data_IF_208333549296
#
_entry.id   IF_208333549296
#
_cell.length_a   1.000
_cell.length_b   1.000
_cell.length_c   1.000
_cell.angle_alpha   90.00
_cell.angle_beta   90.00
_cell.angle_gamma   90.00
#
_symmetry.space_group_name_H-M   'P 1'
#
loop_
_entity.id
_entity.type
_entity.pdbx_description
1 polymer ?
#
# COMPACT_ATOMS: atom_id res chain seq x y z
N UNK A 1 23.44 -17.17 -6.20
CA UNK A 1 22.38 -17.98 -4.80
C UNK A 1 21.87 -16.79 -3.99
N UNK A 2 21.03 -16.28 -3.98
CA UNK A 2 20.84 -15.02 -2.99
C UNK A 2 19.24 -14.82 -2.68
N UNK A 3 18.50 -14.89 -3.89
CA UNK A 3 17.05 -15.04 -3.64
C UNK A 3 16.80 -16.21 -2.84
N UNK A 4 17.42 -17.21 -2.36
CA UNK A 4 16.52 -18.24 -1.30
C UNK A 4 16.73 -17.77 0.54
N UNK A 5 17.47 -16.59 0.83
CA UNK A 5 18.23 -16.33 2.13
C UNK A 5 17.11 -14.75 2.13
N UNK A 6 16.24 -14.00 1.04
CA UNK A 6 15.38 -13.11 1.28
C UNK A 6 14.46 -13.49 1.59
N UNK A 7 13.24 -14.67 1.07
CA UNK A 7 12.33 -14.95 0.87
C UNK A 7 11.75 -15.55 2.48
N UNK A 8 13.45 -16.13 3.01
CA UNK A 8 13.17 -17.24 4.26
C UNK A 8 12.57 -15.79 5.47
N UNK A 9 13.16 -14.65 5.07
CA UNK A 9 13.10 -13.71 5.97
C UNK A 9 11.44 -13.12 6.24
N UNK A 10 11.61 -12.81 5.09
CA UNK A 10 9.88 -12.04 4.67
C UNK A 10 8.63 -13.33 4.73
N UNK A 11 8.91 -14.28 5.12
CA UNK A 11 7.72 -15.94 4.96
C UNK A 11 7.96 -16.00 6.45
N UNK A 12 9.00 -15.54 7.02
CA UNK A 12 9.58 -15.95 9.08
C UNK A 12 8.33 -14.69 9.43
N UNK A 13 8.63 -13.54 9.02
CA UNK A 13 8.01 -12.51 9.40
C UNK A 13 6.50 -12.50 9.28
N UNK A 14 6.26 -12.87 8.15
CA UNK A 14 4.64 -13.29 8.08
C UNK A 14 4.19 -14.31 8.88
N UNK A 15 4.39 -15.11 9.30
CA UNK A 15 4.06 -16.06 10.23
C UNK A 15 4.14 -15.29 11.47
N UNK A 16 5.24 -14.93 12.12
CA UNK A 16 5.14 -14.26 13.31
C UNK A 16 4.26 -13.13 13.38
N UNK A 17 4.15 -12.22 12.55
CA UNK A 17 2.74 -11.35 12.16
C UNK A 17 1.47 -11.79 12.47
N UNK A 18 0.96 -13.26 11.80
CA UNK A 18 -0.02 -13.89 11.79
C UNK A 18 -0.08 -14.29 13.31
N UNK A 19 0.77 -15.11 14.09
CA UNK A 19 0.69 -15.44 15.43
C UNK A 19 0.29 -14.42 16.05
N UNK A 20 1.08 -13.38 15.99
CA UNK A 20 0.85 -11.81 16.95
C UNK A 20 -0.81 -11.84 17.16
N UNK A 21 -1.46 -11.52 15.77
CA UNK A 21 -2.30 -11.38 15.56
C UNK A 21 -3.68 -12.37 16.25
N UNK A 22 -3.31 -13.27 15.63
CA UNK A 22 -4.17 -14.87 16.61
C UNK A 22 -4.11 -14.73 18.44
N UNK A 23 -2.52 -14.28 18.60
CA UNK A 23 -2.86 -13.98 20.32
C UNK A 23 -3.52 -12.96 20.96
N UNK A 24 -3.84 -11.74 19.80
CA UNK A 24 -4.75 -10.72 20.13
C UNK A 24 -5.83 -10.81 20.12
N UNK A 25 -6.66 -11.80 19.35
CA UNK A 25 -8.16 -12.35 19.09
C UNK A 25 -8.51 -11.80 17.99
N UNK A 26 -7.11 -11.25 16.67
CA UNK A 26 -7.74 -10.59 15.66
C UNK A 26 -7.39 -11.90 14.82
N UNK A 27 -8.92 -12.53 14.75
CA UNK A 27 -8.96 -13.99 13.01
C UNK A 27 -8.67 -13.64 11.77
N UNK A 28 -8.04 -13.31 11.05
CA UNK A 28 -7.85 -13.83 9.57
C UNK A 28 -7.84 -14.76 9.05
N UNK A 29 -8.91 -14.76 7.85
CA UNK A 29 -8.95 -15.61 6.96
C UNK A 29 -7.60 -16.14 5.91
N UNK A 30 -6.85 -14.74 6.30
CA UNK A 30 -6.20 -14.65 4.89
C UNK A 30 -5.54 -13.49 5.22
N UNK A 31 -3.91 -13.45 5.43
CA UNK A 31 -2.95 -12.43 5.40
C UNK A 31 -2.55 -12.34 3.87
N UNK A 32 -2.44 -11.06 3.02
CA UNK A 32 -1.42 -10.98 1.86
C UNK A 32 -0.59 -10.00 2.20
N UNK A 33 0.36 -9.20 1.07
CA UNK A 33 1.22 -8.40 1.21
C UNK A 33 0.83 -7.70 -0.21
N UNK A 34 1.18 -6.42 -0.39
CA UNK A 34 1.81 -5.64 -1.17
C UNK A 34 2.99 -5.91 -2.34
N UNK A 35 3.36 -6.13 -3.41
CA UNK A 35 4.00 -7.14 -4.07
C UNK A 35 4.57 -8.50 -4.43
N UNK A 36 5.00 -8.68 -5.15
CA UNK A 36 5.60 -10.04 -5.20
C UNK A 36 6.93 -10.72 -4.58
N UNK A 37 7.10 -11.87 -3.95
CA UNK A 37 8.47 -12.25 -3.53
C UNK A 37 9.36 -11.65 -3.86
N UNK A 38 9.58 -11.44 -5.48
CA UNK A 38 10.63 -11.19 -6.06
C UNK A 38 10.91 -9.45 -5.69
N UNK A 39 9.91 -8.56 -5.79
CA UNK A 39 10.08 -7.23 -5.09
C UNK A 39 10.45 -6.88 -3.82
N UNK A 40 9.92 -8.00 -2.65
CA UNK A 40 10.69 -7.50 -1.66
C UNK A 40 11.87 -7.80 -1.48
N UNK A 41 12.92 -6.76 -1.38
CA UNK A 41 14.33 -6.64 -1.44
C UNK A 41 14.88 -6.75 0.02
N UNK A 42 15.38 -7.92 1.09
CA UNK A 42 15.91 -7.36 2.13
C UNK A 42 17.13 -6.68 2.24
N UNK A 43 16.82 -6.12 3.83
CA UNK A 43 16.67 -5.87 4.42
C UNK A 43 15.86 -5.01 4.31
N UNK A 44 15.89 -4.23 3.32
CA UNK A 44 15.30 -2.85 2.93
C UNK A 44 13.50 -2.86 2.52
N UNK A 45 12.76 -3.55 1.93
CA UNK A 45 11.52 -3.51 1.84
C UNK A 45 10.91 -3.95 3.06
N UNK A 46 9.50 -2.94 3.47
CA UNK A 46 8.37 -3.19 4.48
C UNK A 46 7.53 -4.35 3.39
N UNK A 47 7.04 -4.29 4.81
CA UNK A 47 5.83 -5.62 4.10
C UNK A 47 4.18 -4.73 4.21
N UNK A 48 4.12 -4.42 2.91
CA UNK A 48 2.64 -3.93 3.28
C UNK A 48 1.71 -4.92 3.39
N UNK A 49 1.13 -5.26 4.24
CA UNK A 49 -0.15 -6.09 4.84
C UNK A 49 -1.16 -5.57 4.20
N UNK A 50 -2.11 -6.63 3.96
CA UNK A 50 -3.87 -6.88 4.15
C UNK A 50 -4.35 -7.86 4.66
N UNK A 51 -5.32 -7.52 5.29
CA UNK A 51 -5.79 -8.67 6.33
C UNK A 51 -7.48 -8.57 5.49
N UNK A 52 -7.72 -9.86 5.42
CA UNK A 52 -8.98 -10.59 4.91
C UNK A 52 -9.70 -11.40 5.90
N UNK A 53 -10.85 -10.80 6.30
CA UNK A 53 -12.14 -11.41 7.13
C UNK A 53 -12.75 -12.27 6.66
N UNK A 54 -13.36 -13.07 7.79
CA UNK A 54 -14.69 -13.86 6.92
C UNK A 54 -15.34 -12.91 7.14
N UNK A 55 -15.47 -11.98 7.77
CA UNK A 55 -16.48 -10.98 8.20
C UNK A 55 -16.51 -9.90 8.70
N UNK A 56 -16.95 -9.02 8.78
CA UNK A 56 -16.96 -7.71 9.39
C UNK A 56 -16.69 -8.01 11.03
N UNK A 57 -16.09 -7.43 11.75
CA UNK A 57 -15.91 -7.74 13.20
C UNK A 57 -17.14 -6.78 13.81
N UNK A 58 -17.70 -7.13 15.44
CA UNK A 58 -19.00 -6.93 15.70
C UNK A 58 -18.62 -5.05 16.31
N UNK A 59 -17.53 -5.03 16.61
CA UNK A 59 -16.93 -3.19 16.19
C UNK A 59 -15.28 -3.44 15.95
N UNK A 60 -14.98 -2.25 14.56
CA UNK A 60 -13.75 -2.00 14.26
C UNK A 60 -13.01 -1.25 15.01
N UNK A 61 -13.58 -0.43 15.98
CA UNK A 61 -13.26 0.19 17.25
C UNK A 61 -11.70 -0.78 17.94
N UNK A 62 -12.72 -1.79 18.68
CA UNK A 62 -11.82 -3.34 19.59
C UNK A 62 -10.75 -3.88 18.27
N UNK A 63 -11.83 -4.19 17.39
CA UNK A 63 -10.34 -4.55 16.61
C UNK A 63 -9.61 -3.87 15.79
N UNK A 64 -9.11 -2.58 16.36
CA UNK A 64 -8.06 -2.09 15.73
C UNK A 64 -7.14 -2.15 17.17
N UNK A 65 -8.09 -1.78 18.12
CA UNK A 65 -7.14 -1.80 19.16
C UNK A 65 -6.42 -2.93 19.77
N UNK A 66 -6.79 -4.38 19.31
CA UNK A 66 -6.21 -5.36 19.02
C UNK A 66 -5.07 -5.55 18.18
N UNK A 67 -5.43 -5.05 16.88
CA UNK A 67 -4.58 -5.16 15.70
C UNK A 67 -3.05 -4.48 15.91
N UNK A 68 -3.49 -3.18 16.22
CA UNK A 68 -2.46 -2.23 17.00
C UNK A 68 -1.29 -3.11 17.95
N UNK A 69 -2.39 -3.49 18.69
CA UNK A 69 -1.70 -4.27 20.22
C UNK A 69 -0.35 -5.79 19.19
N UNK A 70 -1.02 -6.10 18.49
CA UNK A 70 -0.24 -7.21 17.52
C UNK A 70 0.45 -6.39 16.99
N UNK A 71 0.73 -5.81 16.19
CA UNK A 71 1.97 -4.75 15.42
C UNK A 71 2.38 -4.61 16.44
N UNK A 72 2.47 -3.63 17.20
CA UNK A 72 3.20 -3.64 18.13
C UNK A 72 4.39 -4.12 19.09
N UNK A 73 3.55 -5.68 19.43
CA UNK A 73 4.42 -7.04 19.60
C UNK A 73 4.95 -7.13 18.61
N UNK A 74 4.78 -7.49 17.23
CA UNK A 74 5.53 -8.21 16.41
C UNK A 74 6.75 -6.93 15.92
N UNK A 75 6.20 -6.13 16.54
CA UNK A 75 7.83 -5.11 16.50
C UNK A 75 8.70 -5.08 17.54
N UNK A 76 7.85 -5.11 18.17
CA UNK A 76 9.22 -5.40 19.64
C UNK A 76 9.46 -6.50 19.51
N UNK A 77 9.91 -8.08 18.83
CA UNK A 77 10.43 -8.52 19.05
C UNK A 77 11.79 -8.78 18.49
N UNK A 78 11.94 -8.16 17.59
CA UNK A 78 13.16 -7.82 16.78
C UNK A 78 13.54 -6.65 16.31
N UNK A 79 14.17 -5.62 16.76
CA UNK A 79 14.21 -4.57 16.14
C UNK A 79 14.26 -3.89 14.68
N UNK A 80 14.89 -4.92 13.79
CA UNK A 80 15.41 -5.46 12.15
C UNK A 80 13.61 -4.77 12.15
N UNK A 81 12.99 -5.09 12.76
CA UNK A 81 10.86 -5.41 12.45
C UNK A 81 10.56 -4.28 11.99
N UNK A 82 11.11 -3.03 12.62
CA UNK A 82 10.71 -1.41 12.73
C UNK A 82 10.84 -0.95 11.58
N UNK A 83 11.58 -0.91 10.06
CA UNK A 83 11.49 -0.98 8.89
C UNK A 83 10.77 -2.28 8.49
N UNK A 84 11.37 -3.53 8.47
CA UNK A 84 10.56 -4.60 7.29
C UNK A 84 8.62 -4.48 8.13
N UNK A 85 7.93 -3.74 9.38
CA UNK A 85 6.50 -3.84 9.64
C UNK A 85 6.72 -2.29 10.11
N UNK A 86 6.54 -1.31 9.42
CA UNK A 86 7.17 -0.01 9.23
C UNK A 86 5.48 0.65 9.58
N UNK A 87 4.56 0.08 9.06
CA UNK A 87 3.30 0.27 9.04
C UNK A 87 2.71 -1.09 9.62
N UNK A 88 1.43 -0.83 10.61
CA UNK A 88 0.08 -1.75 10.35
C UNK A 88 -0.23 -1.70 9.19
N UNK A 89 -1.35 -3.07 9.02
CA UNK A 89 -1.84 -3.42 7.55
C UNK A 89 -2.84 -2.00 6.77
N UNK A 90 -2.53 -2.13 5.46
CA UNK A 90 -3.10 -0.89 4.97
C UNK A 90 -4.40 -1.09 4.80
N UNK A 91 -4.94 -2.15 4.36
CA UNK A 91 -6.63 -2.20 4.46
C UNK A 91 -6.64 -3.56 5.07
N UNK A 92 -8.26 -3.84 5.40
CA UNK A 92 -9.03 -4.78 5.83
C UNK A 92 -10.12 -5.09 4.77
N UNK A 93 -10.32 -5.93 4.12
CA UNK A 93 -11.36 -6.34 3.56
C UNK A 93 -12.59 -7.68 4.07
N UNK A 94 -13.29 -7.94 3.69
CA UNK A 94 -14.01 -9.08 3.86
C UNK A 94 -13.69 -9.98 2.77
N UNK A 95 -13.85 -11.67 2.72
CA UNK A 95 -13.74 -12.57 1.65
C UNK A 95 -15.25 -12.14 0.82
N UNK A 96 -16.04 -11.86 1.41
CA UNK A 96 -17.34 -11.33 0.61
C UNK A 96 -17.43 -10.18 -0.45
N UNK A 97 -16.81 -9.30 0.13
CA UNK A 97 -16.45 -7.73 -0.72
C UNK A 97 -15.20 -8.29 -2.10
N UNK A 98 -14.78 -9.45 -1.79
CA UNK A 98 -13.19 -9.79 -2.83
C UNK A 98 -14.15 -10.87 -3.58
N UNK A 99 -14.97 -11.95 -3.41
CA UNK A 99 -16.07 -12.66 -4.14
C UNK A 99 -16.87 -11.58 -5.11
N UNK A 100 -17.18 -10.43 -4.62
CA UNK A 100 -18.18 -9.58 -5.21
C UNK A 100 -17.36 -8.80 -6.34
N UNK A 101 -16.02 -8.56 -6.50
CA UNK A 101 -15.46 -7.54 -7.18
C UNK A 101 -15.45 -5.76 -6.42
N UNK A 102 -15.65 -6.15 -5.40
CA UNK A 102 -15.26 -4.48 -4.77
C UNK A 102 -14.21 -4.02 -4.50
N UNK A 103 -13.37 -4.71 -4.78
CA UNK A 103 -12.26 -4.09 -4.30
C UNK A 103 -11.20 -4.22 -5.79
N UNK A 104 -10.51 -2.73 -5.73
CA UNK A 104 -9.20 -2.51 -6.73
C UNK A 104 -8.85 -3.83 -7.45
N UNK A 105 -9.36 -4.10 -8.69
CA UNK A 105 -8.13 -4.91 -9.23
C UNK A 105 -6.99 -4.73 -9.25
N UNK A 106 -6.31 -3.71 -9.75
CA UNK A 106 -5.58 -2.64 -9.91
C UNK A 106 -4.70 -3.71 -8.53
N UNK A 107 -5.25 -3.11 -7.00
CA UNK A 107 -4.57 -3.55 -5.81
C UNK A 107 -4.39 -5.01 -5.64
N UNK A 108 -5.79 -5.47 -6.44
CA UNK A 108 -5.58 -7.41 -5.84
C UNK A 108 -4.35 -7.92 -6.92
N UNK A 109 -4.30 -7.28 -8.21
CA UNK A 109 -3.47 -7.68 -9.05
C UNK A 109 -1.65 -7.79 -8.48
N UNK A 110 -1.87 -7.06 -7.56
CA UNK A 110 -0.25 -6.86 -6.68
C UNK A 110 0.11 -7.58 -5.44
N UNK A 111 -0.79 -8.16 -4.95
CA UNK A 111 -1.05 -9.23 -3.89
C UNK A 111 0.25 -10.51 -4.26
N UNK A 112 0.48 -11.42 -2.92
CA UNK A 112 0.99 -12.40 -2.27
C UNK A 112 0.37 -12.55 -0.79
N UNK A 113 0.80 -14.00 -0.85
CA UNK A 113 0.28 -14.58 0.35
C UNK A 113 1.26 -14.73 1.34
N UNK A 114 0.54 -14.54 2.67
CA UNK A 114 0.94 -14.41 4.09
C UNK A 114 1.02 -16.19 4.49
N UNK A 115 -0.56 -16.10 4.87
CA UNK A 115 -1.20 -17.04 5.71
C UNK A 115 -2.44 -17.58 5.11
N UNK A 116 -2.60 -18.09 4.65
CA UNK A 116 -4.50 -18.67 3.98
C UNK A 116 -4.45 -19.75 2.85
N UNK A 117 -5.67 -19.56 2.06
CA UNK A 117 -5.65 -20.43 0.94
C UNK A 117 -5.03 -19.82 -0.51
N UNK A 118 -3.87 -20.33 -1.04
CA UNK A 118 -3.36 -20.32 -2.41
C UNK A 118 -4.34 -19.90 -3.41
N UNK A 119 -5.16 -20.72 -3.21
CA UNK A 119 -6.22 -21.08 -4.52
C UNK A 119 -7.66 -20.10 -4.63
N UNK A 120 -7.69 -19.95 -3.66
CA UNK A 120 -8.82 -18.46 -3.62
C UNK A 120 -8.10 -17.05 -3.61
N UNK A 121 -7.29 -17.16 -3.30
CA UNK A 121 -5.78 -15.61 -3.74
C UNK A 121 -6.11 -15.82 -5.39
N UNK A 122 -5.32 -16.72 -5.95
CA UNK A 122 -5.22 -16.97 -7.12
C UNK A 122 -6.46 -16.94 -8.35
N UNK A 123 -7.67 -17.17 -7.20
CA UNK A 123 -9.00 -16.85 -8.12
C UNK A 123 -9.39 -15.74 -8.34
N UNK A 124 -8.93 -14.70 -7.05
CA UNK A 124 -9.32 -13.34 -6.81
C UNK A 124 -8.28 -12.66 -8.19
N UNK A 125 -7.23 -12.82 -8.32
CA UNK A 125 -5.98 -12.43 -8.94
C UNK A 125 -6.17 -12.97 -10.50
N UNK A 126 -6.63 -14.30 -10.76
CA UNK A 126 -7.06 -14.43 -12.29
C UNK A 126 -7.85 -13.52 -12.91
N UNK A 127 -9.56 -13.06 -11.81
CA UNK A 127 -10.41 -12.71 -12.33
C UNK A 127 -10.15 -11.12 -12.04
N UNK A 128 -9.24 -10.50 -11.79
CA UNK A 128 -8.99 -9.60 -11.64
C UNK A 128 -7.80 -8.89 -13.10
N UNK A 129 -7.23 -9.72 -13.40
CA UNK A 129 -6.81 -10.38 -14.50
C UNK A 129 -7.08 -10.05 -15.82
N UNK A 130 -8.75 -10.51 -15.81
CA UNK A 130 -9.33 -10.80 -16.89
C UNK A 130 -10.49 -9.65 -17.04
N UNK A 131 -10.54 -8.83 -16.52
CA UNK A 131 -11.64 -8.03 -16.14
C UNK A 131 -11.09 -7.12 -16.84
N UNK A 132 -12.02 -5.92 -17.73
CA UNK A 132 -11.65 -4.90 -18.53
C UNK A 132 -11.34 -3.93 -17.82
N UNK A 133 -9.78 -3.12 -18.36
CA UNK A 133 -9.52 -1.88 -18.14
C UNK A 133 -10.15 -0.82 -18.09
N UNK A 134 -10.79 -0.42 -16.42
CA UNK A 134 -11.74 0.91 -16.31
C UNK A 134 -11.10 2.16 -16.22
N UNK A 135 -11.59 3.25 -15.49
CA UNK A 135 -10.98 4.61 -14.89
C UNK A 135 -10.38 4.66 -13.72
N UNK A 136 -10.89 3.55 -13.05
CA UNK A 136 -10.08 3.40 -11.42
C UNK A 136 -8.98 2.91 -11.16
N UNK A 137 -8.56 1.58 -12.82
CA UNK A 137 -7.08 1.21 -12.68
C UNK A 137 -6.09 2.64 -13.39
N UNK A 138 -6.72 3.39 -14.06
CA UNK A 138 -5.81 4.91 -14.75
C UNK A 138 -5.52 5.13 -13.47
N UNK A 139 -6.66 6.13 -12.37
CA UNK A 139 -6.28 6.37 -11.45
C UNK A 139 -5.47 5.87 -10.52
N UNK A 140 -5.32 4.63 -10.09
CA UNK A 140 -4.49 4.31 -9.23
C UNK A 140 -3.06 4.31 -9.73
N UNK A 141 -2.75 4.07 -11.26
CA UNK A 141 -1.63 3.67 -11.92
C UNK A 141 -0.79 4.71 -11.86
N UNK A 142 -1.77 6.67 -12.11
CA UNK A 142 -1.28 7.77 -12.42
C UNK A 142 -1.38 8.34 -10.89
N UNK A 143 -2.26 7.94 -9.88
CA UNK A 143 -1.94 8.27 -8.60
C UNK A 143 -0.36 7.47 -7.86
N UNK A 144 0.10 6.74 -8.50
CA UNK A 144 1.24 5.85 -8.50
C UNK A 144 2.22 6.76 -8.92
N UNK A 145 2.25 7.21 -10.16
CA UNK A 145 3.25 8.81 -10.80
C UNK A 145 3.21 9.76 -10.31
N UNK A 146 2.32 10.32 -10.03
CA UNK A 146 1.77 11.72 -9.34
C UNK A 146 2.49 11.45 -7.79
N UNK A 147 2.37 10.57 -7.19
CA UNK A 147 3.30 10.80 -5.91
C UNK A 147 4.92 10.58 -6.29
N UNK A 148 5.23 10.47 -7.12
CA UNK A 148 6.40 10.17 -6.98
C UNK A 148 7.27 11.30 -8.55
N UNK A 149 6.75 11.85 -9.21
CA UNK A 149 6.89 13.11 -9.95
C UNK A 149 6.06 14.31 -9.99
N UNK A 150 5.56 14.45 -9.11
CA UNK A 150 4.82 15.71 -8.33
C UNK A 150 5.87 16.99 -8.17
N UNK A 151 7.43 16.64 -8.08
CA UNK A 151 8.66 17.38 -8.03
C UNK A 151 9.79 16.44 -8.52
N UNK A 152 10.81 16.94 -8.61
CA UNK A 152 11.89 15.84 -8.95
C UNK A 152 12.10 15.28 -7.61
N UNK A 153 12.16 14.05 -7.34
CA UNK A 153 12.60 13.13 -6.61
C UNK A 153 13.95 13.51 -5.78
N UNK A 154 14.04 13.67 -4.26
CA UNK A 154 15.09 13.88 -3.50
C UNK A 154 15.03 12.64 -2.68
N UNK A 155 15.82 11.99 -2.44
CA UNK A 155 16.84 10.98 -1.58
C UNK A 155 16.37 11.15 -0.53
N UNK A 156 16.73 12.38 0.03
CA UNK A 156 16.12 12.75 1.60
C UNK A 156 14.82 12.32 1.75
N UNK A 157 14.42 12.65 0.92
CA UNK A 157 12.55 12.63 1.10
C UNK A 157 12.04 11.26 1.60
N UNK A 158 12.98 10.08 1.45
CA UNK A 158 13.17 8.96 2.17
C UNK A 158 13.14 8.93 3.52
N UNK A 159 12.91 8.52 4.52
CA UNK A 159 13.05 8.28 5.95
C UNK A 159 13.75 7.58 6.16
N UNK A 160 15.34 7.32 6.83
CA UNK A 160 16.05 6.40 7.30
C UNK A 160 16.14 5.97 8.53
N UNK A 161 15.14 6.72 9.17
CA UNK A 161 15.01 6.86 10.84
C UNK A 161 14.86 5.36 11.47
N UNK A 162 14.48 4.16 11.35
CA UNK A 162 14.24 2.82 11.30
C UNK A 162 15.30 1.61 10.27
N UNK A 163 16.37 2.62 9.56
CA UNK A 163 17.36 1.81 9.49
C UNK A 163 18.30 1.60 9.73
N UNK A 164 18.63 0.45 10.42
CA UNK A 164 19.33 0.13 11.35
C UNK A 164 20.74 -0.60 10.53
N UNK A 165 20.82 -1.08 9.60
CA UNK A 165 22.26 -1.47 9.00
C UNK A 165 22.34 -1.20 7.51
N UNK A 166 23.30 -0.76 6.85
CA UNK A 166 23.41 -0.84 5.09
C UNK A 166 22.74 0.47 4.93
N UNK A 167 22.43 1.64 5.32
CA UNK A 167 22.02 2.81 5.00
C UNK A 167 22.92 3.49 3.76
N UNK A 168 23.62 2.61 2.98
CA UNK A 168 23.71 3.07 1.66
C UNK A 168 23.38 2.09 0.42
N UNK A 169 23.08 1.00 1.04
CA UNK A 169 22.23 -0.22 0.40
C UNK A 169 20.50 -0.14 0.70
N UNK A 170 20.52 0.87 1.25
CA UNK A 170 19.28 1.22 1.76
C UNK A 170 18.69 2.55 0.86
N UNK A 171 19.96 3.32 0.86
CA UNK A 171 19.45 4.37 -0.16
C UNK A 171 19.24 4.26 -1.94
N UNK A 172 20.32 3.30 -2.30
CA UNK A 172 20.08 2.47 -3.61
C UNK A 172 19.06 1.75 -3.88
N UNK A 173 18.23 1.29 -2.56
CA UNK A 173 16.79 0.54 -2.75
C UNK A 173 16.01 1.55 -2.91
N UNK A 174 16.12 2.77 -2.33
CA UNK A 174 15.00 3.94 -2.40
C UNK A 174 15.24 4.51 -3.64
N UNK A 175 16.09 4.83 -4.57
CA UNK A 175 16.49 5.31 -6.01
C UNK A 175 15.56 4.36 -6.99
N UNK A 176 16.00 2.78 -6.52
CA UNK A 176 15.93 2.19 -7.38
C UNK A 176 14.56 1.48 -7.37
N UNK A 177 14.15 1.08 -6.05
CA UNK A 177 12.77 0.40 -5.80
C UNK A 177 11.29 1.32 -5.21
N UNK A 178 11.46 2.29 -4.53
CA UNK A 178 11.20 3.48 -4.46
C UNK A 178 10.66 4.64 -5.41
N UNK A 179 11.54 5.13 -6.08
CA UNK A 179 11.42 6.33 -6.93
C UNK A 179 11.32 5.60 -8.61
N UNK A 180 12.56 4.56 -9.45
CA UNK A 180 12.32 4.27 -10.90
C UNK A 180 11.20 3.10 -10.87
N UNK A 181 11.51 2.09 -9.95
CA UNK A 181 10.69 0.83 -10.37
C UNK A 181 8.74 0.82 -10.31
N UNK A 182 8.80 1.93 -9.32
CA UNK A 182 7.19 2.44 -9.24
C UNK A 182 6.85 3.03 -10.60
N UNK A 183 7.36 4.07 -11.03
CA UNK A 183 7.27 5.12 -12.42
C UNK A 183 7.03 3.70 -13.68
N UNK A 184 7.96 2.93 -13.68
CA UNK A 184 8.08 1.75 -14.42
C UNK A 184 6.79 1.05 -14.66
N UNK A 185 6.56 0.13 -13.39
CA UNK A 185 5.52 -0.46 -12.84
C UNK A 185 4.02 0.17 -13.34
N UNK A 186 4.00 1.41 -12.98
CA UNK A 186 3.09 2.35 -13.22
C UNK A 186 2.54 2.85 -15.29
N UNK A 187 3.64 3.23 -15.42
CA UNK A 187 3.66 3.34 -16.76
C UNK A 187 3.31 2.50 -17.90
N UNK A 188 4.38 0.78 -17.25
CA UNK A 188 3.99 -0.24 -18.30
C UNK A 188 2.10 -1.02 -18.19
N UNK A 189 1.62 -1.12 -17.04
CA UNK A 189 0.16 -1.06 -17.00
C UNK A 189 -0.27 0.05 -18.20
N UNK A 190 -0.22 1.43 -17.62
CA UNK A 190 -1.00 2.45 -18.49
C UNK A 190 -0.82 2.32 -20.15
N UNK A 191 0.29 2.25 -20.13
CA UNK A 191 1.10 1.84 -22.02
C UNK A 191 0.13 0.20 -22.25
N UNK A 192 0.01 -0.84 -21.59
CA UNK A 192 -0.17 -1.67 -21.92
C UNK A 192 -1.81 -1.78 -21.63
N UNK A 193 -2.47 -1.09 -20.55
CA UNK A 193 -3.51 -1.83 -20.10
C UNK A 193 -4.09 -3.10 -19.62
N UNK A 194 -3.02 -3.69 -19.48
CA UNK A 194 -2.82 -4.67 -18.31
C UNK A 194 -2.45 -4.62 -16.87
N UNK A 195 -3.15 -5.17 -16.08
CA UNK A 195 -2.69 -4.92 -14.59
C UNK A 195 -1.24 -6.12 -14.61
N UNK A 196 -0.02 -5.32 -14.18
CA UNK A 196 1.46 -5.96 -13.90
C UNK A 196 1.11 -6.48 -12.14
N UNK A 197 1.57 -7.61 -12.30
CA UNK A 197 1.62 -8.46 -10.90
C UNK A 197 2.73 -7.45 -9.92
N UNK A 198 3.34 -6.75 -10.70
CA UNK A 198 4.89 -6.59 -9.88
C UNK A 198 5.69 -5.81 -10.52
N UNK A 199 6.43 -4.58 -9.33
CA UNK A 199 7.65 -4.15 -10.44
C UNK A 199 8.91 -4.94 -11.05
N UNK A 200 9.01 -6.00 -10.53
CA UNK A 200 10.14 -6.64 -11.08
C UNK A 200 9.60 -6.87 -12.55
N UNK A 201 8.09 -7.71 -12.68
CA UNK A 201 8.15 -8.15 -13.91
C UNK A 201 7.34 -6.87 -15.06
N UNK A 202 7.45 -6.01 -14.36
CA UNK A 202 6.77 -4.63 -15.23
C UNK A 202 8.50 -4.22 -15.89
N UNK A 203 9.36 -4.39 -15.18
CA UNK A 203 11.11 -4.38 -14.97
C UNK A 203 11.41 -5.76 -16.56
N UNK A 204 10.68 -6.48 -16.33
CA UNK A 204 11.58 -7.75 -17.41
C UNK A 204 10.39 -7.70 -18.67
N UNK A 205 8.81 -7.10 -18.24
CA UNK A 205 8.14 -7.19 -19.47
C UNK A 205 8.09 -6.21 -20.61
N UNK A 206 8.51 -5.11 -20.27
CA UNK A 206 8.42 -3.49 -20.79
C UNK A 206 9.04 -2.96 -20.87
N UNK A 207 10.01 -2.96 -22.19
CA UNK A 207 11.10 -2.32 -22.64
C UNK A 207 10.97 -1.61 -24.06
N UNK A 208 9.73 -0.71 -24.52
CA UNK A 208 9.97 -0.37 -25.86
C UNK A 208 11.18 0.96 -25.95
N UNK A 209 12.20 0.20 -27.20
CA UNK A 209 13.19 1.14 -27.30
C UNK A 209 13.97 0.82 -26.53
N UNK A 210 15.04 2.03 -26.05
CA UNK A 210 16.03 2.08 -25.31
C UNK A 210 15.53 1.40 -24.05
N UNK A 211 14.53 1.33 -23.43
CA UNK A 211 14.94 0.79 -22.35
C UNK A 211 15.38 -0.25 -21.36
N UNK A 212 15.48 -1.49 -22.69
CA UNK A 212 15.80 -2.46 -22.27
C UNK A 212 17.02 -2.29 -21.67
N UNK A 213 17.60 -1.97 -21.73
CA UNK A 213 18.95 -1.35 -21.34
C UNK A 213 19.61 -0.86 -19.66
N UNK A 214 18.29 0.44 -19.77
CA UNK A 214 18.00 1.03 -18.14
C UNK A 214 17.15 -0.52 -17.29
N UNK A 215 16.39 -0.98 -17.64
CA UNK A 215 15.83 -1.76 -16.91
C UNK A 215 16.94 -3.14 -16.42
N UNK A 216 17.78 -3.69 -17.18
CA UNK A 216 18.84 -4.42 -17.08
C UNK A 216 19.71 -3.81 -15.67
N UNK A 217 19.86 -2.50 -16.17
CA UNK A 217 20.63 -2.20 -14.84
C UNK A 217 19.76 -1.35 -13.32
N UNK A 218 18.80 -1.46 -13.48
CA UNK A 218 17.91 -1.27 -12.38
C UNK A 218 18.17 -2.56 -12.04
N UNK A 219 17.41 -3.59 -11.98
CA UNK A 219 17.45 -5.00 -11.62
C UNK A 219 18.42 -5.67 -11.13
N UNK A 220 19.84 -5.05 -11.80
CA UNK A 220 21.21 -5.38 -11.04
C UNK A 220 21.28 -5.02 -9.98
N UNK A 221 21.04 -3.63 -9.85
CA UNK A 221 21.04 -2.27 -8.91
C UNK A 221 20.41 -3.45 -7.81
N UNK A 222 19.06 -2.95 -8.14
CA UNK A 222 18.60 -4.03 -6.63
C UNK A 222 19.10 -5.22 -6.11
N UNK A 223 19.48 -6.02 -7.05
CA UNK A 223 19.82 -7.48 -6.39
C UNK A 223 21.17 -7.61 -5.84
N UNK A 224 22.03 -6.67 -6.32
CA UNK A 224 23.50 -6.45 -5.37
C UNK A 224 23.29 -5.63 -4.05
N UNK A 225 23.35 -5.80 -3.30
CA UNK A 225 23.44 -5.38 -1.57
C UNK A 225 24.75 -5.02 -1.62
N UNK A 226 26.01 -5.32 -2.36
CA UNK A 226 27.17 -5.53 -1.74
C UNK A 226 28.21 -4.59 -2.54
N UNK A 227 27.78 -4.89 -3.38
CA UNK A 227 29.00 -4.71 -4.53
C UNK A 227 29.11 -3.41 -5.67
N UNK A 228 28.28 -2.73 -5.59
CA UNK A 228 28.47 -1.43 -6.40
C UNK A 228 28.81 -0.07 -6.03
N UNK A 229 30.12 0.04 -6.83
CA UNK A 229 31.17 1.18 -6.81
C UNK A 229 30.60 2.48 -6.56
N UNK A 230 29.41 2.76 -7.05
CA UNK A 230 28.68 3.86 -7.69
C UNK A 230 28.48 4.39 -6.51
N UNK A 231 28.66 5.91 -6.39
CA UNK A 231 27.71 6.15 -5.26
C UNK A 231 26.06 6.80 -5.40
N UNK A 232 25.53 6.99 -4.98
CA UNK A 232 24.05 6.88 -4.58
C UNK A 232 23.37 8.37 -5.41
N UNK A 233 24.30 9.33 -5.42
CA UNK A 233 24.14 10.69 -6.24
C UNK A 233 24.16 10.00 -7.92
N UNK A 234 25.19 9.52 -8.05
CA UNK A 234 25.47 8.84 -9.37
C UNK A 234 24.34 7.86 -9.93
N UNK A 235 23.75 7.51 -8.83
CA UNK A 235 22.79 6.66 -9.39
C UNK A 235 21.16 7.06 -9.45
N UNK A 236 21.77 8.13 -8.88
CA UNK A 236 19.93 9.29 -8.67
C UNK A 236 19.73 9.68 -10.12
N UNK A 237 21.08 10.83 -10.79
CA UNK A 237 21.10 11.28 -12.12
C UNK A 237 20.87 10.41 -12.89
N UNK A 238 21.27 8.76 -13.17
CA UNK A 238 20.80 7.76 -13.98
C UNK A 238 19.43 7.08 -13.83
N UNK A 239 18.82 7.31 -12.85
CA UNK A 239 17.59 6.88 -12.26
C UNK A 239 16.35 8.66 -12.81
N UNK A 240 17.10 9.74 -12.36
CA UNK A 240 15.98 10.57 -13.48
C UNK A 240 16.29 10.92 -14.92
N UNK A 241 17.17 10.11 -15.50
CA UNK A 241 16.85 9.99 -17.10
C UNK A 241 16.22 9.13 -17.67
N UNK A 242 15.95 7.66 -16.54
CA UNK A 242 15.45 6.31 -16.65
C UNK A 242 13.80 6.86 -16.54
N UNK A 243 13.74 7.63 -15.56
CA UNK A 243 12.39 7.87 -15.45
C UNK A 243 11.92 8.62 -16.44
N UNK A 244 12.52 9.76 -16.80
CA UNK A 244 12.08 10.55 -17.99
C UNK A 244 11.80 9.91 -19.09
N UNK A 245 12.83 9.02 -19.73
CA UNK A 245 12.48 8.25 -20.71
C UNK A 245 11.34 6.79 -20.45
N UNK A 246 10.80 6.98 -19.14
CA UNK A 246 9.72 5.92 -18.90
C UNK A 246 8.57 6.65 -19.46
N UNK A 247 8.38 8.54 -19.05
CA UNK A 247 7.49 8.98 -18.48
C UNK A 247 7.22 9.38 -20.05
N UNK A 248 8.24 9.51 -20.91
CA UNK A 248 8.17 9.88 -22.71
C UNK A 248 6.95 8.58 -22.84
N UNK A 249 7.26 7.51 -22.74
CA UNK A 249 6.43 6.37 -23.02
C UNK A 249 4.94 6.15 -22.59
N UNK A 250 4.43 6.55 -21.21
CA UNK A 250 3.41 6.60 -20.77
C UNK A 250 2.56 7.29 -21.48
N UNK A 251 1.19 6.86 -21.68
CA UNK A 251 0.12 7.38 -22.40
C UNK A 251 -0.23 8.37 -22.04
N UNK A 252 -0.70 10.09 -22.29
CA UNK A 252 -1.98 10.80 -21.96
C UNK A 252 -3.00 10.38 -21.08
N UNK A 253 -3.81 11.07 -20.29
CA UNK A 253 -5.01 11.06 -19.95
C UNK A 253 -5.69 10.64 -20.75
N UNK A 254 -6.12 9.78 -20.68
CA UNK A 254 -7.64 9.24 -21.30
C UNK A 254 -8.98 9.66 -21.28
N UNK A 255 -10.05 10.34 -21.13
CA UNK A 255 -11.27 10.63 -20.63
C UNK A 255 -11.81 9.30 -20.87
N UNK A 256 -11.86 8.33 -20.17
CA UNK A 256 -12.66 7.65 -19.74
C UNK A 256 -14.36 7.51 -19.49
N UNK A 257 -15.48 6.74 -19.75
CA UNK A 257 -16.57 7.21 -19.51
C UNK A 257 -16.78 7.40 -17.50
N UNK A 258 -17.44 8.17 -16.86
CA UNK A 258 -17.57 8.44 -15.85
C UNK A 258 -18.28 6.75 -15.43
N UNK A 259 -19.01 6.54 -15.60
CA UNK A 259 -20.00 4.99 -15.38
C UNK A 259 -19.01 4.19 -15.35
N UNK A 260 -17.46 4.22 -15.63
CA UNK A 260 -16.51 3.00 -15.85
C UNK A 260 -16.00 2.58 -14.59
N UNK A 261 -15.90 3.30 -13.22
CA UNK A 261 -15.75 3.43 -11.87
C UNK A 261 -17.23 3.01 -11.29
N UNK A 262 -16.85 1.31 -11.17
CA UNK A 262 -18.08 1.19 -9.56
C UNK A 262 -17.91 1.53 -8.39
N UNK A 263 -18.90 2.46 -8.17
CA UNK A 263 -19.19 3.26 -6.92
C UNK A 263 -18.95 1.93 -5.79
N UNK A 264 -19.74 1.22 -5.83
CA UNK A 264 -19.24 -0.15 -4.74
C UNK A 264 -17.90 -0.40 -4.61
N UNK A 265 -17.00 -0.84 -5.75
CA UNK A 265 -15.73 -1.22 -5.26
C UNK A 265 -14.78 0.60 -4.82
N UNK A 266 -15.32 1.87 -5.34
CA UNK A 266 -14.30 2.71 -4.63
C UNK A 266 -15.22 3.06 -2.88
N UNK A 267 -16.08 2.71 -2.60
CA UNK A 267 -16.79 2.72 -1.25
C UNK A 267 -15.89 1.32 -0.67
N UNK A 268 -16.20 0.43 -0.84
CA UNK A 268 -14.79 -0.36 -0.42
C UNK A 268 -13.67 -0.62 -0.01
N UNK A 269 -12.95 0.14 -1.24
CA UNK A 269 -11.42 0.06 -1.40
C UNK A 269 -11.41 1.30 -0.44
N UNK A 270 -11.77 2.31 0.09
CA UNK A 270 -12.08 3.19 0.71
C UNK A 270 -12.02 2.84 2.25
N UNK A 271 -13.64 2.10 2.67
CA UNK A 271 -13.49 1.89 3.65
C UNK A 271 -12.81 0.42 4.24
N UNK A 272 -11.83 -0.12 2.94
CA UNK A 272 -10.93 -1.16 3.51
C UNK A 272 -9.74 -0.39 4.03
N UNK A 273 -9.31 0.63 3.11
CA UNK A 273 -7.86 1.68 3.74
C UNK A 273 -8.32 2.31 5.28
N UNK A 274 -9.98 3.02 5.34
CA UNK A 274 -10.17 3.29 6.69
C UNK A 274 -10.23 2.57 8.09
N UNK A 275 -10.54 0.93 8.14
CA UNK A 275 -11.04 -0.32 8.74
C UNK A 275 -9.68 0.10 9.21
N UNK A 276 -8.55 0.58 8.78
CA UNK A 276 -7.42 0.12 9.76
C UNK A 276 -6.78 1.42 10.42
N UNK A 277 -7.05 3.00 9.90
CA UNK A 277 -6.63 3.72 10.97
C UNK A 277 -6.28 3.71 12.33
N UNK A 278 -7.47 3.60 12.81
CA UNK A 278 -7.29 3.79 14.03
C UNK A 278 -6.27 2.93 14.63
N UNK A 279 -5.89 1.60 14.19
CA UNK A 279 -4.75 0.67 14.76
C UNK A 279 -3.05 1.35 14.34
N UNK A 280 -3.37 2.06 12.92
CA UNK A 280 -1.80 2.86 12.71
C UNK A 280 -1.84 4.05 13.48
N UNK A 281 -2.87 4.78 13.61
CA UNK A 281 -2.94 6.17 14.77
C UNK A 281 -2.17 5.88 15.65
N UNK A 282 -2.69 4.41 16.84
CA UNK A 282 -2.69 4.60 18.17
C UNK A 282 -0.74 3.90 17.77
N UNK A 283 -0.78 2.99 16.92
CA UNK A 283 0.84 2.81 16.84
C UNK A 283 1.74 3.54 16.35
N UNK A 284 1.52 4.40 15.86
CA UNK A 284 2.32 5.98 15.68
C UNK A 284 2.13 6.84 16.51
N UNK A 285 1.31 7.02 17.26
CA UNK A 285 1.65 7.58 18.55
C UNK A 285 1.84 7.57 19.69
N UNK A 286 1.98 5.62 20.10
CA UNK A 286 3.05 4.68 20.88
C UNK A 286 3.30 3.88 20.00
N UNK A 287 4.49 3.72 19.68
CA UNK A 287 5.56 2.73 18.86
C UNK A 287 6.19 2.48 19.90
N UNK A 288 6.66 1.10 19.57
CA UNK A 288 7.72 0.63 20.05
C UNK A 288 9.15 1.29 20.69
N UNK A 289 9.57 1.10 21.93
CA UNK A 289 10.89 2.28 22.21
C UNK A 289 12.11 1.59 20.60
N UNK A 290 12.62 2.83 20.56
CA UNK A 290 13.59 3.07 19.41
C UNK A 290 12.83 3.05 18.01
N UNK A 291 11.71 2.54 17.76
CA UNK A 291 10.66 3.17 16.62
C UNK A 291 10.10 4.43 16.42
N UNK A 292 10.72 4.59 15.55
CA UNK A 292 10.71 6.54 14.83
C UNK A 292 9.28 6.46 13.65
N UNK A 293 8.30 6.95 14.29
CA UNK A 293 6.93 7.08 13.52
C UNK A 293 6.54 8.80 12.88
N UNK A 294 6.96 9.66 13.45
CA UNK A 294 7.15 11.40 13.16
C UNK A 294 6.40 11.27 11.85
N UNK A 295 7.85 10.55 10.88
CA UNK A 295 7.51 11.10 9.27
C UNK A 295 6.49 10.03 8.82
N UNK A 296 5.62 9.08 9.50
CA UNK A 296 4.58 8.50 9.29
C UNK A 296 3.22 9.18 9.69
N UNK A 297 3.32 9.76 10.78
CA UNK A 297 2.01 10.62 11.00
C UNK A 297 1.81 11.48 9.76
N UNK A 298 3.15 12.21 9.58
CA UNK A 298 2.68 13.30 8.26
C UNK A 298 2.42 12.81 6.98
N UNK A 299 3.01 11.74 6.32
CA UNK A 299 2.23 10.96 5.49
C UNK A 299 1.07 10.45 6.09
N UNK A 300 0.21 10.14 6.75
CA UNK A 300 -1.12 10.22 6.44
C UNK A 300 -1.60 10.74 6.56
N UNK A 301 -1.47 12.32 6.21
CA UNK A 301 -2.30 13.12 5.77
C UNK A 301 -2.75 12.88 4.01
N UNK A 302 -1.77 12.25 3.22
CA UNK A 302 -1.84 12.09 1.85
C UNK A 302 -3.05 10.92 1.76
N UNK A 303 -3.05 9.86 2.75
CA UNK A 303 -3.83 9.18 2.93
C UNK A 303 -4.98 9.55 2.77
N UNK A 304 -5.68 10.02 3.91
CA UNK A 304 -6.57 11.04 4.17
C UNK A 304 -7.25 11.89 3.66
N UNK A 305 -6.07 12.39 2.40
CA UNK A 305 -6.69 13.29 1.53
C UNK A 305 -7.74 12.64 0.40
N UNK A 306 -6.43 10.97 0.05
CA UNK A 306 -7.04 10.37 -1.06
C UNK A 306 -8.76 9.87 -0.30
N UNK A 307 -9.15 9.48 0.76
CA UNK A 307 -10.06 9.25 1.19
C UNK A 307 -11.05 10.48 1.47
N UNK A 308 -10.97 11.22 1.36
CA UNK A 308 -11.56 12.28 1.48
C UNK A 308 -12.07 12.56 0.40
N UNK A 309 -11.30 12.60 -1.06
CA UNK A 309 -11.09 12.86 -2.05
C UNK A 309 -12.22 12.01 -3.23
N UNK A 310 -12.05 10.82 -2.63
CA UNK A 310 -13.22 9.70 -2.93
C UNK A 310 -14.32 9.73 -2.30
N UNK A 311 -14.61 10.02 -1.19
CA UNK A 311 -15.71 10.16 -0.59
C UNK A 311 -16.42 11.04 -1.07
N UNK A 312 -15.94 12.48 -1.71
CA UNK A 312 -16.10 13.67 -1.93
C UNK A 312 -17.30 13.26 -3.51
N UNK A 313 -16.57 12.24 -4.03
CA UNK A 313 -17.12 12.28 -5.46
C UNK A 313 -18.00 10.83 -4.93
N UNK A 314 -17.97 9.99 -4.17
CA UNK A 314 -19.30 9.33 -3.98
C UNK A 314 -20.53 9.76 -3.44
N UNK A 315 -20.01 11.03 -2.57
CA UNK A 315 -21.25 11.38 -2.10
C UNK A 315 -22.71 12.24 -3.35
N UNK A 316 -21.65 12.97 -4.42
CA UNK A 316 -22.15 13.54 -5.73
C UNK A 316 -23.26 11.83 -6.40
N UNK A 317 -22.83 10.97 -6.42
CA UNK A 317 -23.40 9.87 -6.78
C UNK A 317 -23.91 8.53 -6.06
N UNK A 318 -24.12 8.86 -4.67
CA UNK A 318 -24.59 7.98 -3.75
C UNK A 318 -26.23 8.98 -3.34
N UNK A 319 -27.18 7.97 -3.03
CA UNK A 319 -28.32 8.66 -2.91
C UNK A 319 -28.97 7.98 -1.40
N UNK A 320 -29.94 8.68 -1.12
CA UNK A 320 -30.39 7.85 0.00
C UNK A 320 -29.73 8.39 1.41
N UNK A 321 -29.90 7.30 2.49
CA UNK A 321 -29.02 6.96 3.32
C UNK A 321 -27.52 7.12 3.14
N UNK A 322 -27.45 6.25 2.47
CA UNK A 322 -25.53 5.79 2.20
C UNK A 322 -25.05 7.06 1.81
N UNK A 323 -25.62 8.08 0.77
CA UNK A 323 -25.80 9.68 0.60
C UNK A 323 -24.89 10.35 2.14
N UNK A 324 -25.87 10.14 2.78
CA UNK A 324 -25.72 10.68 4.16
C UNK A 324 -24.67 10.26 5.65
N UNK A 325 -24.60 8.65 5.06
CA UNK A 325 -23.25 8.36 5.74
C UNK A 325 -21.70 8.63 5.02
N UNK A 326 -21.44 8.71 3.80
CA UNK A 326 -20.72 8.97 2.77
C UNK A 326 -20.43 10.47 3.38
N UNK A 327 -21.56 11.46 3.07
CA UNK A 327 -21.14 12.86 3.51
C UNK A 327 -20.83 12.88 4.99
N UNK A 328 -20.98 12.73 6.44
CA UNK A 328 -20.92 12.13 7.34
C UNK A 328 -19.71 11.74 7.88
N UNK A 329 -19.50 10.59 6.95
CA UNK A 329 -17.51 10.05 6.96
C UNK A 329 -16.69 10.96 6.26
N UNK A 330 -16.99 11.96 5.35
CA UNK A 330 -16.17 12.86 4.75
C UNK A 330 -15.88 14.02 5.84
N UNK A 331 -16.61 14.78 6.34
CA UNK A 331 -16.50 15.37 7.73
C UNK A 331 -15.82 14.91 8.80
N UNK A 332 -15.43 14.20 8.72
CA UNK A 332 -14.61 13.08 10.09
C UNK A 332 -13.32 13.43 9.46
N UNK A 333 -12.90 13.48 8.41
CA UNK A 333 -11.45 13.78 7.72
C UNK A 333 -10.94 14.84 7.64
N UNK A 334 -10.12 15.27 8.49
CA UNK A 334 -9.66 17.14 8.68
C UNK A 334 -8.93 16.88 7.16
N UNK A 335 -8.98 17.96 6.77
CA UNK A 335 -7.82 18.85 6.00
C UNK A 335 -6.70 19.15 6.32
N UNK A 336 -5.75 19.21 5.59
CA UNK A 336 -3.91 20.02 6.02
C UNK A 336 -3.28 19.10 6.34
N UNK A 337 -2.35 19.19 6.88
CA UNK A 337 -1.07 18.38 7.49
C UNK A 337 -1.34 17.77 8.66
N UNK A 338 -1.26 16.48 8.74
CA UNK A 338 -1.08 15.56 10.35
C UNK A 338 -0.29 15.72 10.77
N UNK A 339 -0.41 15.72 12.31
CA UNK A 339 0.57 15.92 13.75
C UNK A 339 0.10 14.78 14.31
N UNK A 340 1.07 14.83 15.43
CA UNK A 340 0.40 13.66 16.38
C UNK A 340 -0.75 14.20 17.23
N UNK A 341 -1.41 15.63 17.36
CA UNK A 341 -2.16 16.80 17.83
C UNK A 341 -3.21 16.01 16.90
N UNK A 342 -3.54 16.21 15.29
CA UNK A 342 -4.66 15.96 14.43
C UNK A 342 -4.41 14.62 14.78
N UNK A 343 -3.55 13.28 14.91
CA UNK A 343 -4.27 12.33 14.91
C UNK A 343 -4.95 11.91 16.30
N UNK A 344 -4.68 12.79 17.75
CA UNK A 344 -5.29 12.34 18.60
C UNK A 344 -6.57 13.08 19.05
N UNK A 345 -6.83 14.17 18.33
CA UNK A 345 -8.10 14.79 17.72
C UNK A 345 -8.42 13.49 17.15
N UNK A 346 -8.01 13.05 15.65
CA UNK A 346 -9.28 11.95 14.89
C UNK A 346 -9.57 10.89 15.99
N UNK A 347 -8.69 10.22 16.73
CA UNK A 347 -8.82 9.38 17.57
C UNK A 347 -10.58 9.67 18.26
N UNK A 348 -10.08 10.83 19.13
CA UNK A 348 -11.21 11.32 20.03
C UNK A 348 -12.31 11.20 19.20
N UNK A 349 -12.12 12.26 18.35
CA UNK A 349 -13.75 12.48 16.72
C UNK A 349 -14.70 10.94 16.78
N UNK A 350 -13.53 9.85 16.22
CA UNK A 350 -13.85 9.01 15.51
C UNK A 350 -14.61 8.07 17.03
N UNK A 351 -14.04 8.72 17.91
CA UNK A 351 -14.54 7.75 19.19
C UNK A 351 -15.93 8.33 19.87
N UNK A 352 -16.12 9.99 19.73
CA UNK A 352 -17.38 10.73 19.99
C UNK A 352 -18.90 9.86 18.59
N UNK A 353 -17.89 10.01 17.32
CA UNK A 353 -19.00 9.18 16.22
C UNK A 353 -18.75 8.12 16.07
N UNK A 354 -18.55 7.20 16.82
CA UNK A 354 -18.28 6.04 16.86
C UNK A 354 -19.58 5.05 15.58
N UNK A 355 -20.76 5.51 16.18
CA UNK A 355 -21.51 4.76 15.30
C UNK A 355 -21.29 5.33 13.39
N UNK A 356 -21.36 6.22 13.48
CA UNK A 356 -21.42 6.67 11.77
C UNK A 356 -19.89 5.95 11.34
N UNK A 357 -19.11 6.04 11.92
CA UNK A 357 -17.29 5.09 11.51
C UNK A 357 -18.06 3.69 11.55
N UNK A 358 -18.60 3.07 12.53
CA UNK A 358 -19.16 1.29 12.48
C UNK A 358 -19.80 1.34 11.15
N UNK A 359 -21.07 2.03 10.94
CA UNK A 359 -21.81 1.86 9.96
C UNK A 359 -21.23 1.98 8.60
N UNK A 360 -20.35 3.13 8.26
CA UNK A 360 -20.47 3.65 6.90
C UNK A 360 -19.07 2.48 6.92
N UNK A 361 -17.88 1.70 8.15
CA UNK A 361 -17.35 0.81 7.12
C UNK A 361 -17.40 -0.43 7.59
N UNK A 362 -19.11 -0.92 7.89
CA UNK A 362 -19.45 -2.02 7.22
C UNK A 362 -20.97 -2.10 6.82
N UNK A 363 -21.22 -0.73 5.76
CA UNK A 363 -22.56 -0.32 5.03
C UNK A 363 -22.20 -1.87 3.89
N UNK A 364 -21.41 -2.54 3.24
CA UNK A 364 -20.58 -3.22 1.97
C UNK A 364 -20.49 -4.31 2.62
N UNK A 365 -20.24 -4.55 4.24
CA UNK A 365 -19.54 -6.09 4.20
C UNK A 365 -19.96 -7.46 4.14
N UNK A 366 -21.49 -6.88 4.34
CA UNK A 366 -22.25 -8.41 4.29
C UNK A 366 -22.68 -8.96 3.14
#
# INVERSE_FOLDING_TARGET
MTTVRSTTSYTRLGAIYAEQLATQGVTASMLTHKWQAGDLIAPHSDIDIRVILDQAPGSWWEWNEQLAAAHHRAVLLDPAHSRLLEHPPGFAFTVGELDRNQVSPAEISTWSLVTGDAAILGRWQSRARTMPWSRADERFYRGILDARIGGRYELDKDSTDNVHHDLDGYRRHCVAWHYVAPCWFASAALATRTRCPGKTAALDQWHPGELEVLAKEFLRLSATCSDTESPPADLLHSAHVAVDAVLRRTPRPRSLPEASEAEAAAWTTTAGMLRVRVARWIYYLDPPPETVTGYLIAREEKELRSARNTLTRLADRTSGDDALLVKAMTELLPPGPTTASTLHDLLALWSRHRSVVEDFLSANSA
#
